data_IF_985307722269
#
_entry.id   IF_985307722269
#
_cell.length_a   1.000
_cell.length_b   1.000
_cell.length_c   1.000
_cell.angle_alpha   90.00
_cell.angle_beta   90.00
_cell.angle_gamma   90.00
#
_symmetry.space_group_name_H-M   'P 1'
#
loop_
_entity.id
_entity.type
_entity.pdbx_description
1 polymer ?
#
# COMPACT_ATOMS: atom_id res chain seq x y z
N UNK A 1 -6.86 -7.82 -7.83
CA UNK A 1 -6.79 -9.35 -7.95
C UNK A 1 -5.42 -10.58 -7.56
N UNK A 2 -5.82 -11.17 -6.67
CA UNK A 2 -4.24 -11.58 -5.58
C UNK A 2 -3.76 -12.44 -6.15
N UNK A 3 -2.31 -12.57 -6.12
CA UNK A 3 -1.46 -13.58 -6.57
C UNK A 3 -1.91 -14.90 -6.27
N UNK A 4 -2.42 -15.98 -6.59
CA UNK A 4 -2.65 -16.85 -6.13
C UNK A 4 -1.36 -17.83 -6.62
N UNK A 5 -0.98 -18.61 -5.94
CA UNK A 5 0.59 -19.12 -5.99
C UNK A 5 0.17 -20.73 -6.13
N UNK A 6 -0.62 -21.52 -7.15
CA UNK A 6 -0.79 -22.52 -7.31
C UNK A 6 0.55 -22.88 -7.19
N UNK A 7 0.62 -24.08 -6.82
CA UNK A 7 1.93 -25.17 -7.08
C UNK A 7 1.24 -26.27 -8.43
N UNK A 8 1.58 -26.34 -9.76
CA UNK A 8 1.49 -26.66 -10.55
C UNK A 8 2.78 -27.57 -11.29
N UNK A 9 3.01 -28.96 -11.17
CA UNK A 9 4.23 -29.63 -10.88
C UNK A 9 3.82 -29.94 -12.44
N UNK A 10 4.58 -29.92 -13.56
CA UNK A 10 4.69 -29.66 -14.70
C UNK A 10 6.22 -30.61 -15.12
N UNK A 11 6.25 -31.51 -15.98
CA UNK A 11 7.24 -32.20 -16.66
C UNK A 11 8.43 -31.05 -16.55
N UNK A 12 9.63 -31.32 -16.44
CA UNK A 12 10.46 -30.51 -16.33
C UNK A 12 10.92 -29.48 -17.73
N UNK A 13 10.49 -28.83 -17.50
CA UNK A 13 10.68 -27.24 -19.06
C UNK A 13 10.71 -26.20 -18.41
N UNK A 14 12.03 -25.86 -18.90
CA UNK A 14 12.90 -24.16 -19.30
C UNK A 14 11.57 -23.20 -18.61
N UNK A 15 12.07 -22.42 -17.38
CA UNK A 15 10.51 -21.35 -16.75
C UNK A 15 10.16 -20.62 -17.59
N UNK A 16 10.95 -20.15 -18.85
CA UNK A 16 10.70 -19.30 -19.61
C UNK A 16 10.16 -19.84 -20.64
N UNK A 17 9.85 -21.26 -21.13
CA UNK A 17 9.14 -22.00 -21.96
C UNK A 17 7.20 -21.68 -20.87
N UNK A 18 7.47 -22.56 -20.26
CA UNK A 18 6.61 -22.37 -18.83
C UNK A 18 5.98 -21.17 -18.79
N UNK A 19 6.14 -20.01 -18.85
CA UNK A 19 5.73 -18.50 -18.44
C UNK A 19 4.97 -18.09 -20.04
N UNK A 20 5.60 -18.28 -21.12
CA UNK A 20 5.30 -17.86 -21.98
C UNK A 20 3.73 -18.70 -22.42
N UNK A 21 4.09 -20.40 -22.44
CA UNK A 21 3.02 -21.23 -22.52
C UNK A 21 1.65 -20.44 -21.28
N UNK A 22 2.15 -20.33 -20.65
CA UNK A 22 0.82 -20.05 -19.64
C UNK A 22 0.09 -18.97 -20.02
N UNK A 23 0.98 -17.50 -20.20
CA UNK A 23 0.25 -16.23 -20.42
C UNK A 23 -0.15 -16.20 -21.98
N UNK A 24 0.28 -17.02 -22.77
CA UNK A 24 -0.43 -17.15 -23.81
C UNK A 24 -2.26 -17.53 -23.93
N UNK A 25 -2.42 -18.48 -22.85
CA UNK A 25 -3.36 -18.79 -22.15
C UNK A 25 -4.69 -18.35 -21.52
N UNK A 26 -3.77 -17.02 -20.93
CA UNK A 26 -4.05 -16.28 -19.89
C UNK A 26 -4.87 -15.16 -20.54
N UNK A 27 -3.95 -15.16 -21.68
CA UNK A 27 -4.63 -13.79 -22.43
C UNK A 27 -5.32 -14.10 -23.33
N UNK A 28 -5.53 -15.38 -23.93
CA UNK A 28 -6.31 -15.72 -24.92
C UNK A 28 -8.20 -16.10 -24.24
N UNK A 29 -8.14 -15.90 -23.42
CA UNK A 29 -9.63 -15.86 -21.99
C UNK A 29 -9.60 -14.48 -21.71
N UNK A 30 -9.05 -13.37 -22.36
CA UNK A 30 -9.31 -12.09 -21.76
C UNK A 30 -8.96 -12.05 -20.30
N UNK A 31 -8.10 -12.58 -20.00
CA UNK A 31 -7.74 -12.35 -18.34
C UNK A 31 -6.92 -12.03 -17.78
N UNK A 32 -7.20 -11.03 -17.05
CA UNK A 32 -6.73 -9.71 -16.30
C UNK A 32 -5.46 -10.00 -15.33
N UNK A 33 -4.99 -11.33 -15.67
CA UNK A 33 -3.56 -12.18 -14.79
C UNK A 33 -2.73 -12.21 -15.89
N UNK A 34 -1.43 -12.58 -15.52
CA UNK A 34 -0.52 -12.81 -16.27
C UNK A 34 0.61 -13.43 -14.77
N UNK A 35 1.58 -14.07 -15.31
CA UNK A 35 2.93 -14.89 -14.67
C UNK A 35 3.44 -14.13 -15.28
N UNK A 36 4.58 -13.43 -14.18
CA UNK A 36 5.43 -12.22 -13.93
C UNK A 36 6.96 -12.75 -14.76
N UNK A 37 7.06 -14.07 -13.17
CA UNK A 37 7.99 -14.43 -12.96
C UNK A 37 7.71 -15.81 -12.98
N UNK A 38 8.45 -16.98 -13.14
CA UNK A 38 8.97 -18.78 -12.97
C UNK A 38 10.15 -19.14 -12.30
N UNK A 39 10.26 -19.82 -11.61
CA UNK A 39 11.83 -20.77 -10.73
C UNK A 39 11.55 -21.93 -10.72
N UNK A 40 12.68 -22.81 -10.88
CA UNK A 40 12.62 -24.41 -10.53
C UNK A 40 12.69 -23.83 -8.59
N UNK A 41 11.88 -24.36 -8.23
CA UNK A 41 11.92 -24.36 -6.62
C UNK A 41 12.21 -26.39 -5.94
N UNK A 42 12.89 -26.30 -4.96
CA UNK A 42 13.09 -28.09 -4.57
C UNK A 42 11.76 -28.51 -4.26
N UNK A 43 11.23 -29.93 -4.30
CA UNK A 43 10.29 -30.80 -4.42
C UNK A 43 9.61 -30.15 -3.06
N UNK A 44 9.81 -29.60 -1.60
CA UNK A 44 9.42 -29.89 -0.43
C UNK A 44 8.83 -28.06 -0.08
N UNK A 45 8.65 -27.72 -1.41
CA UNK A 45 8.59 -25.95 -1.16
C UNK A 45 7.09 -25.93 -1.48
N UNK A 46 6.21 -24.70 -0.53
CA UNK A 46 5.44 -24.43 -0.49
C UNK A 46 5.10 -23.07 0.06
N UNK A 47 4.41 -22.46 -1.37
CA UNK A 47 3.65 -21.20 -1.13
C UNK A 47 3.68 -20.38 0.17
N UNK A 48 2.60 -20.88 0.47
CA UNK A 48 2.04 -20.83 1.72
C UNK A 48 3.00 -20.49 3.03
N UNK A 49 3.31 -21.58 3.37
CA UNK A 49 4.09 -21.89 4.70
C UNK A 49 5.47 -21.21 4.93
N UNK A 50 5.64 -22.28 3.91
CA UNK A 50 7.51 -21.38 3.74
C UNK A 50 7.73 -19.87 3.15
N UNK A 51 6.65 -18.71 3.10
CA UNK A 51 6.62 -17.96 2.70
C UNK A 51 7.09 -16.92 4.44
N UNK A 52 7.92 -16.07 4.14
CA UNK A 52 8.94 -15.39 5.54
C UNK A 52 8.23 -13.73 5.77
N UNK A 53 7.51 -13.53 4.99
CA UNK A 53 7.04 -12.12 5.16
C UNK A 53 5.88 -12.37 3.69
N UNK A 54 4.93 -11.24 4.41
CA UNK A 54 3.91 -10.48 3.26
C UNK A 54 3.57 -8.80 3.50
N UNK A 55 4.29 -8.58 2.19
CA UNK A 55 4.08 -6.96 2.21
C UNK A 55 2.73 -6.39 1.43
N UNK A 56 1.73 -5.50 2.15
CA UNK A 56 0.48 -5.37 1.25
C UNK A 56 1.20 -3.63 1.28
N UNK A 57 0.49 -3.04 -0.14
CA UNK A 57 0.33 -1.63 0.02
C UNK A 57 -0.98 -1.30 -0.43
N UNK A 58 -1.56 -0.48 0.60
CA UNK A 58 -3.01 0.23 0.21
C UNK A 58 -2.67 1.58 -0.47
N UNK A 59 -3.29 2.00 -1.69
CA UNK A 59 -2.92 3.19 -2.31
C UNK A 59 -4.16 4.33 -2.27
N UNK A 60 -4.64 5.13 -1.68
CA UNK A 60 -5.27 5.96 -0.71
C UNK A 60 -5.25 7.74 -1.77
N UNK A 61 -6.06 8.45 -2.62
CA UNK A 61 -5.67 9.34 -3.30
C UNK A 61 -7.00 10.11 -2.44
N UNK A 62 -6.02 11.65 -2.32
CA UNK A 62 -6.97 12.67 -0.91
C UNK A 62 -6.91 13.81 -2.06
N UNK A 63 -8.17 14.94 -1.98
CA UNK A 63 -8.59 15.33 -2.70
C UNK A 63 -10.19 15.94 -3.06
N UNK A 64 -10.30 17.27 -3.10
CA UNK A 64 -11.92 17.37 -3.53
C UNK A 64 -12.56 17.17 -4.50
N UNK A 65 -11.44 17.07 -5.60
CA UNK A 65 -11.76 16.52 -7.36
C UNK A 65 -12.76 15.30 -7.04
N UNK A 66 -13.43 14.91 -8.48
CA UNK A 66 -13.90 13.39 -8.33
C UNK A 66 -12.46 12.62 -8.62
N UNK A 67 -12.76 11.99 -9.01
CA UNK A 67 -11.56 10.87 -9.56
C UNK A 67 -11.14 10.44 -10.83
N UNK A 68 -10.58 10.13 -11.27
CA UNK A 68 -10.22 10.29 -13.03
C UNK A 68 -10.67 8.90 -13.59
N UNK A 69 -10.59 8.78 -14.86
CA UNK A 69 -11.40 7.53 -15.17
C UNK A 69 -10.46 6.45 -14.89
N UNK A 70 -8.82 6.69 -14.80
CA UNK A 70 -7.71 5.94 -14.49
C UNK A 70 -7.14 5.70 -13.21
N UNK A 71 -8.13 6.67 -11.84
CA UNK A 71 -7.81 6.27 -11.20
C UNK A 71 -9.33 4.98 -10.38
N UNK A 72 -10.25 5.39 -10.63
CA UNK A 72 -11.63 5.00 -10.55
C UNK A 72 -11.09 2.64 -10.29
N UNK A 73 -11.65 2.70 -8.80
CA UNK A 73 -11.30 1.26 -8.84
C UNK A 73 -9.56 0.87 -8.65
N UNK A 74 -8.88 2.01 -8.13
CA UNK A 74 -7.39 1.51 -8.45
C UNK A 74 -6.80 2.18 -6.96
N UNK A 75 -7.88 3.19 -6.57
CA UNK A 75 -7.38 3.61 -4.94
C UNK A 75 -8.53 4.01 -4.46
N UNK A 76 -8.55 4.15 -2.96
CA UNK A 76 -9.77 4.51 -2.40
C UNK A 76 -9.35 6.61 -2.40
N UNK A 77 -10.69 6.61 -2.93
CA UNK A 77 -10.88 8.34 -3.04
C UNK A 77 -11.10 8.95 -1.52
N UNK A 78 -10.43 9.62 -0.92
CA UNK A 78 -10.56 10.44 0.16
C UNK A 78 -10.66 11.98 0.11
N UNK A 79 -11.73 12.54 -0.25
CA UNK A 79 -12.33 13.73 -0.32
C UNK A 79 -12.09 15.16 0.63
N UNK A 80 -11.41 14.58 1.37
CA UNK A 80 -10.51 14.94 2.73
C UNK A 80 -9.20 15.20 2.54
N UNK A 81 -8.72 16.19 3.47
CA UNK A 81 -7.16 16.12 3.50
C UNK A 81 -6.88 15.37 4.64
N UNK A 82 -5.80 14.70 4.46
CA UNK A 82 -5.00 13.69 5.41
C UNK A 82 -3.92 14.20 6.28
N UNK A 83 -3.92 13.98 7.68
CA UNK A 83 -3.10 14.48 8.47
C UNK A 83 -1.81 13.09 8.06
N UNK A 84 -0.60 13.05 7.66
CA UNK A 84 0.35 11.68 7.25
C UNK A 84 0.95 12.02 9.22
N UNK A 85 1.37 12.90 9.60
CA UNK A 85 1.86 12.48 10.70
C UNK A 85 1.50 11.92 11.86
N UNK A 86 -0.25 12.30 11.86
CA UNK A 86 -1.19 11.70 13.10
C UNK A 86 -1.15 10.01 12.34
N UNK A 87 -1.41 10.42 11.35
CA UNK A 87 -1.52 8.34 10.71
C UNK A 87 -0.21 7.91 10.97
N UNK A 88 1.06 8.69 10.93
CA UNK A 88 2.42 7.74 10.93
C UNK A 88 2.12 7.28 12.97
N UNK A 89 1.73 8.19 13.82
CA UNK A 89 1.75 8.12 15.24
C UNK A 89 1.02 7.07 15.26
N UNK A 90 -0.65 7.01 14.92
CA UNK A 90 -1.02 5.87 15.36
C UNK A 90 -1.21 4.80 14.30
N UNK A 91 0.13 4.60 13.54
CA UNK A 91 0.60 3.23 12.56
C UNK A 91 1.78 2.86 13.82
N UNK A 92 2.21 3.83 14.30
CA UNK A 92 3.71 3.40 15.47
C UNK A 92 3.12 2.51 16.49
N UNK A 93 1.61 2.81 16.91
CA UNK A 93 1.13 1.53 18.30
C UNK A 93 0.45 0.60 17.81
N UNK A 94 0.36 0.21 16.44
CA UNK A 94 -0.17 -1.27 15.80
C UNK A 94 1.23 -1.85 15.64
N UNK A 95 2.17 -1.43 15.46
CA UNK A 95 3.25 -1.82 15.14
C UNK A 95 4.15 -2.85 16.24
N UNK A 96 4.19 -4.00 16.37
CA UNK A 96 4.81 -5.06 17.15
C UNK A 96 3.94 -6.06 17.47
N UNK A 97 4.36 -7.16 18.31
CA UNK A 97 3.09 -8.16 19.07
C UNK A 97 1.38 -7.87 19.87
N UNK A 98 1.01 -8.07 19.41
CA UNK A 98 -0.48 -7.79 19.55
C UNK A 98 -1.45 -7.83 19.46
N UNK A 99 -2.75 -8.29 20.20
CA UNK A 99 -3.76 -9.11 19.94
C UNK A 99 -4.98 -8.47 19.18
N UNK A 100 -5.00 -8.83 18.04
CA UNK A 100 -5.58 -8.04 16.77
C UNK A 100 -7.02 -8.47 16.88
N UNK A 101 -7.65 -8.98 17.38
CA UNK A 101 -9.07 -9.29 17.50
C UNK A 101 -9.96 -7.89 17.14
N UNK A 102 -9.77 -6.63 17.77
CA UNK A 102 -10.31 -5.79 16.80
C UNK A 102 -9.87 -5.38 15.65
N UNK A 103 -9.09 -5.93 14.88
CA UNK A 103 -8.43 -6.11 13.68
C UNK A 103 -8.82 -7.26 12.54
N UNK A 104 -10.17 -7.62 13.44
CA UNK A 104 -10.35 -9.55 12.87
C UNK A 104 -12.41 -9.51 12.08
N UNK A 105 -12.60 -9.12 10.91
CA UNK A 105 -13.31 -9.29 10.72
C UNK A 105 -14.89 -10.62 10.79
N UNK A 106 -15.66 -11.08 10.66
CA UNK A 106 -16.19 -12.04 10.89
C UNK A 106 -15.92 -13.07 9.92
N UNK A 107 -16.29 -14.17 10.59
CA UNK A 107 -15.54 -15.51 9.58
C UNK A 107 -14.38 -16.08 9.41
N UNK A 108 -13.38 -14.85 10.15
CA UNK A 108 -12.09 -15.53 10.22
C UNK A 108 -11.93 -16.78 10.89
N UNK A 109 -10.76 -17.40 10.38
CA UNK A 109 -10.78 -18.99 10.49
C UNK A 109 -9.67 -18.70 11.49
N UNK A 110 -8.88 -18.31 11.65
CA UNK A 110 -7.84 -17.98 12.35
C UNK A 110 -7.31 -18.76 13.74
N UNK A 111 -7.05 -19.76 14.06
CA UNK A 111 -6.69 -19.90 15.45
C UNK A 111 -6.74 -18.92 16.77
N UNK A 112 -5.77 -18.00 16.86
CA UNK A 112 -5.25 -17.24 17.51
C UNK A 112 -5.14 -15.81 16.88
N UNK A 113 -6.07 -14.11 17.64
CA UNK A 113 -5.76 -13.08 16.87
C UNK A 113 -4.18 -12.70 17.20
N UNK A 114 -3.78 -13.04 17.99
CA UNK A 114 -2.15 -12.51 18.08
C UNK A 114 -1.19 -12.89 16.81
N UNK A 115 -1.07 -11.60 16.54
CA UNK A 115 0.08 -11.43 15.34
C UNK A 115 1.53 -10.23 15.41
N UNK A 116 2.38 -10.01 14.95
CA UNK A 116 3.73 -9.53 14.88
C UNK A 116 3.52 -8.88 13.26
N UNK A 117 2.98 -7.25 13.76
CA UNK A 117 3.11 -6.60 12.60
C UNK A 117 4.58 -5.95 12.28
N UNK A 118 5.51 -6.07 11.66
CA UNK A 118 6.77 -5.84 11.73
C UNK A 118 6.82 -4.08 11.03
N UNK A 119 5.98 -3.58 10.24
CA UNK A 119 5.66 -2.29 9.23
C UNK A 119 4.11 -2.40 9.35
N UNK A 120 3.88 -0.77 9.79
CA UNK A 120 2.95 0.04 9.08
C UNK A 120 3.63 1.32 9.09
N UNK A 121 3.39 2.01 7.45
CA UNK A 121 3.56 3.44 7.94
C UNK A 121 2.83 3.76 6.24
N UNK A 122 3.00 5.41 6.57
CA UNK A 122 2.18 5.99 5.64
C UNK A 122 3.09 6.89 4.89
N UNK A 123 3.38 6.67 3.62
CA UNK A 123 4.11 7.56 2.75
C UNK A 123 3.29 8.64 1.66
N UNK A 124 3.89 9.78 1.30
CA UNK A 124 3.03 10.37 0.29
C UNK A 124 3.84 10.22 -0.70
N UNK A 125 3.53 9.44 -2.01
CA UNK A 125 3.92 9.60 -3.42
C UNK A 125 3.50 10.27 -4.28
N UNK A 126 4.09 10.64 -5.48
CA UNK A 126 3.98 11.03 -6.36
C UNK A 126 3.10 9.86 -7.23
N UNK A 127 2.04 10.79 -7.45
CA UNK A 127 0.89 9.77 -8.29
C UNK A 127 1.70 9.37 -9.46
N UNK A 128 1.95 8.17 -9.68
CA UNK A 128 2.51 7.18 -11.08
C UNK A 128 1.76 7.63 -12.29
N UNK A 129 1.99 7.90 -13.17
CA UNK A 129 0.66 7.15 -14.54
C UNK A 129 -0.24 8.55 -14.95
N UNK A 130 0.44 9.60 -14.90
CA UNK A 130 0.04 10.85 -16.12
C UNK A 130 1.10 10.88 -17.18
N UNK A 131 1.13 11.09 -17.97
CA UNK A 131 1.73 11.87 -19.00
C UNK A 131 2.18 13.11 -18.56
N UNK A 132 3.32 13.24 -17.82
CA UNK A 132 2.95 14.93 -17.17
C UNK A 132 3.18 15.96 -18.09
N UNK A 133 2.74 16.73 -17.54
CA UNK A 133 2.74 18.16 -18.21
C UNK A 133 4.12 19.21 -18.50
N UNK A 134 3.74 19.87 -19.12
CA UNK A 134 5.78 20.85 -19.53
C UNK A 134 5.84 21.06 -17.89
N UNK A 135 5.31 21.70 -17.10
CA UNK A 135 5.40 22.34 -15.81
C UNK A 135 6.00 21.34 -14.49
N UNK A 136 5.13 20.66 -15.04
CA UNK A 136 5.02 18.79 -14.03
C UNK A 136 6.29 18.03 -14.27
N UNK A 137 7.39 18.16 -15.80
CA UNK A 137 8.20 17.36 -16.17
C UNK A 137 9.12 18.02 -15.11
N UNK A 138 9.35 19.48 -15.02
CA UNK A 138 10.22 20.33 -14.84
C UNK A 138 10.29 20.04 -12.75
N UNK A 139 8.92 19.89 -12.33
CA UNK A 139 8.95 19.49 -10.56
C UNK A 139 9.61 18.12 -10.40
N UNK A 140 9.52 17.10 -11.43
CA UNK A 140 9.60 15.89 -11.20
C UNK A 140 11.52 16.05 -11.57
N UNK A 141 12.07 16.58 -12.09
CA UNK A 141 13.37 16.59 -12.47
C UNK A 141 13.82 17.24 -10.86
N UNK A 142 13.04 18.23 -10.43
CA UNK A 142 13.66 19.06 -9.13
C UNK A 142 13.89 17.97 -7.86
N UNK A 143 12.63 17.14 -7.59
CA UNK A 143 12.19 16.37 -6.89
C UNK A 143 13.29 14.97 -6.80
N UNK A 144 13.91 14.80 -8.52
CA UNK A 144 14.51 13.35 -7.95
C UNK A 144 16.10 13.93 -7.87
N UNK A 145 16.58 15.33 -8.39
CA UNK A 145 17.66 16.08 -7.76
C UNK A 145 17.49 16.18 -5.81
N UNK A 146 16.77 16.81 -5.62
CA UNK A 146 16.40 16.01 -3.88
C UNK A 146 17.01 15.37 -3.55
N UNK A 147 16.38 14.29 -4.08
CA UNK A 147 16.12 12.52 -3.61
C UNK A 147 17.75 12.30 -3.92
N UNK A 148 18.47 12.39 -4.92
CA UNK A 148 20.17 12.47 -4.90
C UNK A 148 21.08 12.87 -3.62
N UNK A 149 20.82 14.47 -3.22
CA UNK A 149 21.68 15.09 -2.76
C UNK A 149 21.19 14.70 -1.11
N UNK A 150 19.81 13.71 -0.64
CA UNK A 150 19.42 13.32 0.75
C UNK A 150 20.82 12.19 0.73
N UNK A 151 21.79 11.66 -0.59
CA UNK A 151 22.73 10.71 0.19
C UNK A 151 24.38 11.35 0.24
N UNK A 152 24.06 12.35 -0.07
CA UNK A 152 25.70 12.82 0.28
C UNK A 152 25.84 14.15 1.73
N UNK A 153 26.26 13.60 2.73
CA UNK A 153 26.78 14.64 3.80
C UNK A 153 26.28 16.38 3.96
N UNK A 154 26.27 16.15 5.10
CA UNK A 154 25.85 17.71 5.97
C UNK A 154 26.65 18.99 6.01
N UNK A 155 26.24 20.07 5.90
CA UNK A 155 26.26 21.12 6.93
C UNK A 155 25.94 22.73 6.19
N UNK A 156 25.44 23.17 7.11
CA UNK A 156 25.16 24.82 6.75
C UNK A 156 23.64 25.27 6.17
N UNK A 157 23.52 25.88 7.11
CA UNK A 157 22.33 26.77 6.61
C UNK A 157 22.66 28.14 6.39
N UNK A 158 21.59 28.75 5.32
CA UNK A 158 21.05 29.53 5.31
C UNK A 158 20.82 30.24 3.60
N UNK A 159 19.20 31.07 3.72
CA UNK A 159 18.96 31.91 2.89
C UNK A 159 17.98 31.62 1.71
N UNK A 160 17.15 30.77 1.49
CA UNK A 160 15.94 30.73 0.19
C UNK A 160 15.02 31.87 0.90
N UNK A 161 14.69 32.98 0.62
CA UNK A 161 13.98 34.13 0.42
C UNK A 161 12.34 32.87 -0.10
N UNK A 162 11.45 33.06 0.70
CA UNK A 162 10.17 33.01 0.46
C UNK A 162 9.30 33.64 -0.73
N UNK A 163 9.70 33.51 -1.97
CA UNK A 163 8.42 33.57 -2.83
C UNK A 163 7.55 33.20 -2.74
N UNK A 164 6.28 34.49 -2.34
CA UNK A 164 4.97 34.56 -2.41
C UNK A 164 4.71 34.27 -3.97
N UNK A 165 4.05 32.95 -4.59
CA UNK A 165 3.37 33.01 -5.58
C UNK A 165 2.46 32.81 -5.38
N UNK A 166 2.29 34.39 -6.24
CA UNK A 166 0.95 34.63 -6.52
C UNK A 166 -0.36 33.57 -7.03
N UNK A 167 -1.74 33.45 -6.94
CA UNK A 167 -2.26 32.20 -7.02
C UNK A 167 -3.26 32.44 -8.64
N UNK A 168 -1.77 32.82 -9.39
CA UNK A 168 -2.58 32.61 -10.76
C UNK A 168 -3.29 31.27 -11.48
N UNK A 169 -4.41 30.69 -10.85
CA UNK A 169 -4.59 29.67 -11.46
C UNK A 169 -4.61 30.11 -12.77
N UNK A 170 -3.65 29.22 -13.62
CA UNK A 170 -3.68 29.72 -15.57
C UNK A 170 -5.22 28.15 -15.77
N UNK A 171 -5.38 28.83 -17.09
CA UNK A 171 -6.82 27.78 -17.75
C UNK A 171 -5.93 26.50 -18.04
N UNK A 172 -6.18 25.52 -17.72
CA UNK A 172 -5.86 23.72 -18.07
C UNK A 172 -5.43 23.52 -17.08
N UNK A 173 -4.75 24.45 -15.38
CA UNK A 173 -4.01 23.69 -15.04
C UNK A 173 -5.30 22.48 -13.77
N UNK A 174 -4.79 20.94 -14.19
CA UNK A 174 -5.29 19.77 -13.26
C UNK A 174 -5.05 19.69 -11.89
N UNK A 175 -5.71 20.18 -10.95
CA UNK A 175 -5.46 19.99 -9.55
C UNK A 175 -5.79 18.71 -9.13
N UNK A 176 -3.96 18.27 -8.54
CA UNK A 176 -3.92 16.85 -8.70
C UNK A 176 -4.49 16.45 -7.69
N UNK A 177 -4.60 15.30 -7.30
CA UNK A 177 -5.25 14.24 -6.00
C UNK A 177 -3.65 14.38 -5.22
N UNK A 178 -3.38 14.52 -3.75
CA UNK A 178 -2.30 13.82 -3.12
C UNK A 178 -2.15 12.76 -3.01
N UNK A 179 -0.92 11.59 -2.98
CA UNK A 179 -1.15 9.87 -3.25
C UNK A 179 -0.81 9.73 -2.15
N UNK A 180 -1.00 8.80 -1.17
CA UNK A 180 -0.39 7.76 -0.26
C UNK A 180 -0.61 6.63 -0.24
N UNK A 181 0.04 6.23 0.60
CA UNK A 181 0.74 4.66 0.03
C UNK A 181 0.63 4.02 1.35
N UNK A 182 -0.29 2.95 2.27
CA UNK A 182 0.07 2.70 3.62
C UNK A 182 0.58 1.47 3.31
N UNK A 183 1.80 1.38 3.66
CA UNK A 183 2.74 -0.10 3.60
C UNK A 183 2.31 -1.21 5.20
N UNK A 184 1.80 -2.07 4.79
CA UNK A 184 1.97 -3.64 5.99
C UNK A 184 3.02 -4.15 5.95
N UNK A 185 3.62 -4.80 6.35
CA UNK A 185 4.47 -6.26 6.69
C UNK A 185 4.32 -6.69 7.68
N UNK A 186 4.04 -8.25 7.84
CA UNK A 186 3.97 -9.12 8.66
C UNK A 186 4.33 -10.72 7.93
N UNK A 187 5.07 -11.47 8.93
CA UNK A 187 4.34 -13.09 8.35
C UNK A 187 3.12 -13.32 8.24
N UNK A 188 2.25 -13.19 8.54
CA UNK A 188 1.24 -13.06 8.24
C UNK A 188 -0.35 -12.31 8.72
N UNK A 189 -1.25 -11.92 8.03
CA UNK A 189 -2.41 -11.17 8.32
C UNK A 189 -3.85 -11.74 9.01
N UNK A 190 -4.30 -11.45 9.97
CA UNK A 190 -5.85 -12.02 10.16
C UNK A 190 -6.90 -11.57 8.77
N UNK A 191 -8.25 -12.17 8.50
CA UNK A 191 -9.12 -11.39 7.55
C UNK A 191 -9.22 -10.21 7.92
N UNK A 192 -9.10 -9.42 6.58
CA UNK A 192 -9.26 -8.17 6.66
C UNK A 192 -8.46 -7.37 7.35
N UNK A 193 -7.74 -7.78 8.21
CA UNK A 193 -6.91 -7.08 8.96
C UNK A 193 -6.06 -5.84 8.28
N UNK A 194 -5.02 -5.55 7.15
CA UNK A 194 -5.01 -4.65 6.52
C UNK A 194 -6.18 -3.75 6.26
N UNK A 195 -7.13 -3.95 5.93
CA UNK A 195 -8.65 -2.82 5.07
C UNK A 195 -8.96 -2.49 6.40
N UNK A 196 -9.18 -3.14 7.72
CA UNK A 196 -9.52 -2.39 8.88
C UNK A 196 -8.59 -1.71 9.74
N UNK A 197 -7.42 -1.77 9.84
CA UNK A 197 -5.80 -0.97 10.00
C UNK A 197 -6.36 0.32 9.25
N UNK A 198 -6.09 0.27 7.80
CA UNK A 198 -6.80 1.61 6.99
C UNK A 198 -7.69 2.73 6.95
N UNK A 199 -8.73 1.52 7.24
CA UNK A 199 -9.62 2.39 7.58
C UNK A 199 -9.82 3.08 9.13
N UNK A 200 -8.95 2.62 10.34
CA UNK A 200 -8.68 3.67 11.36
C UNK A 200 -7.61 4.63 11.10
N UNK A 201 -6.81 4.25 10.52
CA UNK A 201 -5.90 5.34 10.13
C UNK A 201 -6.16 6.40 9.36
N UNK A 202 -7.13 6.10 8.37
CA UNK A 202 -7.75 7.27 7.74
C UNK A 202 -8.49 8.45 8.55
N UNK A 203 -9.43 7.51 9.37
CA UNK A 203 -10.00 8.10 10.51
C UNK A 203 -9.40 9.19 11.18
N UNK A 204 -7.96 8.57 11.75
CA UNK A 204 -6.95 9.64 12.59
C UNK A 204 -6.37 10.73 11.28
N UNK A 205 -6.14 10.36 10.33
CA UNK A 205 -5.97 11.11 9.09
C UNK A 205 -7.31 12.54 9.12
N UNK A 206 -8.37 11.84 9.37
CA UNK A 206 -9.67 13.18 8.78
C UNK A 206 -10.19 13.63 9.83
N UNK A 207 -9.12 13.10 11.52
CA UNK A 207 -9.33 14.10 12.59
C UNK A 207 -10.49 13.23 13.36
N UNK A 208 -11.16 12.20 12.96
CA UNK A 208 -12.58 11.53 13.26
C UNK A 208 -11.88 10.64 14.63
N UNK A 209 -10.98 10.23 14.45
CA UNK A 209 -10.36 9.45 15.81
C UNK A 209 -8.87 10.13 16.36
N UNK A 210 -8.55 10.21 17.25
CA UNK A 210 -7.36 10.83 18.02
C UNK A 210 -6.23 9.43 17.86
N UNK A 211 -5.38 9.74 18.08
CA UNK A 211 -4.17 8.77 18.36
C UNK A 211 -4.05 7.93 19.45
N UNK A 212 -5.06 8.76 20.49
CA UNK A 212 -4.68 7.77 21.33
C UNK A 212 -6.08 6.72 21.60
N UNK A 213 -7.03 6.88 20.46
CA UNK A 213 -8.08 5.98 19.86
C UNK A 213 -7.53 4.80 19.71
N UNK A 214 -6.58 4.78 18.60
CA UNK A 214 -6.28 3.67 18.55
C UNK A 214 -5.87 2.48 19.16
N UNK A 215 -4.76 3.19 20.68
CA UNK A 215 -4.89 2.23 21.75
C UNK A 215 -5.64 1.97 22.20
N UNK A 216 -6.97 2.02 22.57
CA UNK A 216 -8.33 2.05 23.09
C UNK A 216 -8.39 0.86 22.19
N UNK A 217 -8.39 1.00 20.79
CA UNK A 217 -9.64 0.49 20.05
C UNK A 217 -8.54 -0.94 19.65
N UNK A 218 -6.85 -1.21 20.43
CA UNK A 218 -5.82 -2.52 19.89
C UNK A 218 -6.65 -2.78 21.49
N UNK A 219 -6.89 -2.49 22.63
CA UNK A 219 -7.21 -2.81 23.92
C UNK A 219 -8.26 -3.49 24.05
N UNK A 220 -9.10 -2.69 22.97
CA UNK A 220 -10.70 -3.21 23.62
C UNK A 220 -10.88 -4.74 23.13
N UNK A 221 -10.08 -5.20 22.20
CA UNK A 221 -9.91 -7.02 21.75
C UNK A 221 -11.28 -7.36 21.26
N UNK A 222 -12.18 -6.55 20.55
CA UNK A 222 -13.91 -6.57 20.32
C UNK A 222 -13.93 -5.97 19.23
N UNK A 223 -14.63 -6.43 17.64
CA UNK A 223 -14.73 -5.79 16.77
C UNK A 223 -16.38 -5.04 17.45
N UNK A 224 -16.06 -3.91 17.97
CA UNK A 224 -17.21 -2.53 18.29
C UNK A 224 -16.65 -1.66 17.36
N UNK A 225 -17.95 -1.27 16.81
CA UNK A 225 -18.22 -0.25 15.55
C UNK A 225 -17.04 0.71 15.14
N UNK A 226 -15.93 0.08 14.46
CA UNK A 226 -14.75 1.15 14.30
C UNK A 226 -15.20 1.22 13.06
N UNK A 227 -14.38 2.29 12.63
CA UNK A 227 -13.92 3.29 11.21
C UNK A 227 -14.60 2.53 9.70
N UNK A 228 -15.26 2.84 8.96
CA UNK A 228 -15.64 2.32 7.94
C UNK A 228 -14.67 1.05 7.24
N UNK A 229 -14.88 0.01 7.42
CA UNK A 229 -13.28 -0.97 6.60
C UNK A 229 -13.23 -0.19 5.44
N UNK A 230 -11.62 -0.12 5.18
CA UNK A 230 -11.54 0.41 3.63
C UNK A 230 -11.66 -0.44 2.57
N UNK A 231 -12.15 0.55 1.12
CA UNK A 231 -12.09 -0.37 0.43
C UNK A 231 -11.41 -1.92 -0.20
N UNK A 232 -11.60 -2.49 -0.99
CA UNK A 232 -11.04 -3.65 -2.02
C UNK A 232 -9.95 -3.08 -2.48
N UNK A 233 -10.46 -1.97 -3.40
CA UNK A 233 -9.97 -1.96 -4.75
C UNK A 233 -8.72 -1.03 -4.52
N UNK A 234 -8.32 -0.49 -3.26
CA UNK A 234 -6.96 0.28 -2.99
C UNK A 234 -5.86 -0.76 -2.63
N UNK A 235 -6.40 -2.13 -2.28
CA UNK A 235 -5.33 -3.30 -1.69
C UNK A 235 -4.40 -3.59 -2.52
N UNK A 236 -3.29 -3.91 -2.37
CA UNK A 236 -2.26 -4.87 -3.75
C UNK A 236 -1.45 -5.09 -2.43
N UNK A 237 -1.45 -6.69 -3.09
CA UNK A 237 -0.45 -7.40 -2.46
C UNK A 237 1.04 -7.14 -3.16
N UNK A 238 2.16 -6.31 -2.33
CA UNK A 238 3.35 -5.84 -3.33
C UNK A 238 4.13 -7.15 -3.08
N UNK A 239 4.53 -8.09 -2.38
CA UNK A 239 5.90 -8.53 -2.69
C UNK A 239 5.33 -9.85 -1.00
N UNK A 240 5.82 -11.34 -1.64
CA UNK A 240 6.07 -12.50 -0.52
C UNK A 240 7.73 -12.40 -0.66
N UNK A 241 7.97 -12.71 0.62
CA UNK A 241 9.50 -12.91 0.82
C UNK A 241 9.29 -14.06 1.03
N UNK A 242 10.30 -14.92 0.37
CA UNK A 242 10.80 -16.39 0.56
C UNK A 242 12.63 -16.71 1.25
N UNK A 243 13.18 -17.47 1.35
CA UNK A 243 14.36 -17.97 1.63
C UNK A 243 14.37 -19.24 0.63
N UNK A 244 14.71 -18.99 -0.55
CA UNK A 244 15.27 -20.08 -1.80
C UNK A 244 16.40 -19.94 -1.74
N UNK A 245 17.14 -21.12 -2.22
CA UNK A 245 18.32 -21.11 -2.66
C UNK A 245 18.91 -20.57 -3.92
#
# INVERSE_FOLDING_TARGET
MLSELSNVQLPPHEPGVVRRAVNHFLQKNEGDIMVTDVRCVPPDFHARFKALKRTYHYRILSGPEPLSAFEKNRAWHVPEDLDITAMNRASSILVGHHDFSSFRAAGCQANSPMRTLDELAVTEVLPALYFPSITERSATELLDLDTSRRFSTSSDASDAKMVKSENRREFGHRVRHRCFVVTARSRSFLYHQVRLMVGVLKSVGTGDLTVSDVERILDAKTVTVASPMAPGCGLYLGNVKYDLP
#
